data_IF_198963221491
#
_entry.id   IF_198963221491
#
_cell.length_a   1.000
_cell.length_b   1.000
_cell.length_c   1.000
_cell.angle_alpha   90.00
_cell.angle_beta   90.00
_cell.angle_gamma   90.00
#
_symmetry.space_group_name_H-M   'P 1'
#
loop_
_entity.id
_entity.type
_entity.pdbx_description
1 polymer ?
#
# COMPACT_ATOMS: atom_id res chain seq x y z
N UNK A 1 -18.92 -64.77 29.60
CA UNK A 1 -18.05 -63.31 30.01
C UNK A 1 -19.02 -62.83 31.01
N UNK A 2 -18.83 -62.84 32.68
CA UNK A 2 -19.79 -62.26 33.54
C UNK A 2 -20.53 -60.30 33.44
N UNK A 3 -21.18 -60.10 33.81
CA UNK A 3 -22.14 -58.90 33.54
C UNK A 3 -20.51 -57.66 34.20
N UNK A 4 -20.16 -58.36 35.20
CA UNK A 4 -19.02 -57.29 35.60
C UNK A 4 -17.97 -57.17 34.84
N UNK A 5 -17.28 -58.30 33.78
CA UNK A 5 -16.20 -58.15 33.19
C UNK A 5 -16.63 -57.22 32.01
N UNK A 6 -17.97 -56.85 31.35
CA UNK A 6 -18.41 -56.06 30.70
C UNK A 6 -18.62 -54.41 31.04
N UNK A 7 -19.06 -54.57 32.06
CA UNK A 7 -18.74 -53.07 33.21
C UNK A 7 -17.77 -52.44 32.87
N UNK A 8 -16.54 -53.51 33.65
CA UNK A 8 -15.12 -52.99 33.55
C UNK A 8 -14.30 -52.22 32.81
N UNK A 9 -14.86 -53.17 31.30
CA UNK A 9 -14.20 -52.64 29.75
C UNK A 9 -14.80 -51.33 29.45
N UNK A 10 -16.26 -51.26 29.73
CA UNK A 10 -16.84 -50.04 29.42
C UNK A 10 -16.30 -48.80 30.68
N UNK A 11 -16.19 -48.89 31.21
CA UNK A 11 -15.54 -47.83 32.46
C UNK A 11 -14.13 -47.63 32.24
N UNK A 12 -13.12 -48.64 31.58
CA UNK A 12 -11.67 -48.83 31.34
C UNK A 12 -11.79 -47.63 29.95
N UNK A 13 -13.00 -48.05 28.95
CA UNK A 13 -13.00 -47.52 27.36
C UNK A 13 -13.75 -45.78 27.94
N UNK A 14 -14.46 -45.19 28.74
CA UNK A 14 -14.84 -43.98 28.88
C UNK A 14 -13.79 -43.52 29.95
N UNK A 15 -13.02 -44.44 30.32
CA UNK A 15 -11.21 -43.42 31.43
C UNK A 15 -10.82 -43.26 30.32
N UNK A 16 -10.46 -44.11 29.30
CA UNK A 16 -9.67 -43.82 27.99
C UNK A 16 -9.49 -42.93 26.80
N UNK A 17 -11.06 -42.46 26.77
CA UNK A 17 -11.90 -41.41 25.85
C UNK A 17 -11.92 -39.95 26.88
N UNK A 18 -11.50 -40.00 28.34
CA UNK A 18 -11.64 -38.74 28.81
C UNK A 18 -10.31 -38.21 29.34
N UNK A 19 -9.71 -39.03 29.08
CA UNK A 19 -8.09 -38.83 29.04
C UNK A 19 -8.00 -38.22 27.62
N UNK A 20 -8.17 -38.51 26.87
CA UNK A 20 -7.89 -37.65 25.57
C UNK A 20 -8.34 -36.26 25.35
N UNK A 21 -9.14 -35.71 26.57
CA UNK A 21 -9.63 -34.22 26.72
C UNK A 21 -8.61 -33.69 27.41
N UNK A 22 -7.55 -33.41 27.95
CA UNK A 22 -6.80 -32.51 28.78
C UNK A 22 -6.93 -31.37 27.88
N UNK A 23 -7.17 -30.26 28.66
CA UNK A 23 -7.04 -28.77 28.13
C UNK A 23 -5.75 -28.54 27.11
N UNK A 24 -6.24 -28.82 25.81
CA UNK A 24 -5.35 -28.14 24.96
C UNK A 24 -4.34 -27.04 25.35
N UNK A 25 -2.70 -27.01 25.58
CA UNK A 25 -1.92 -26.25 26.42
C UNK A 25 -2.37 -24.63 25.14
N UNK A 26 -2.69 -23.66 25.44
CA UNK A 26 -3.62 -22.85 24.30
C UNK A 26 -1.98 -22.28 24.46
N UNK A 27 -1.08 -22.99 23.49
CA UNK A 27 0.05 -21.79 22.54
C UNK A 27 -0.16 -20.29 22.85
N UNK A 28 1.00 -19.51 23.28
CA UNK A 28 1.09 -18.52 23.53
C UNK A 28 0.73 -17.82 22.11
N UNK A 29 -0.09 -16.52 21.91
CA UNK A 29 -0.07 -15.55 20.57
C UNK A 29 1.13 -15.28 19.81
N UNK A 30 0.81 -15.83 18.67
CA UNK A 30 1.92 -14.43 18.27
C UNK A 30 2.22 -13.52 17.70
N UNK A 31 2.96 -12.77 18.70
CA UNK A 31 3.20 -11.11 18.49
C UNK A 31 3.50 -10.58 17.70
N UNK A 32 2.44 -9.83 17.01
CA UNK A 32 3.70 -8.93 15.67
C UNK A 32 3.61 -7.32 16.24
N UNK A 33 4.56 -6.86 16.19
CA UNK A 33 4.53 -5.46 16.29
C UNK A 33 4.21 -4.62 14.47
N UNK A 34 2.99 -3.65 15.03
CA UNK A 34 2.53 -2.90 14.10
C UNK A 34 3.43 -1.39 14.19
N UNK A 35 3.91 -0.98 13.56
CA UNK A 35 4.42 0.63 13.58
C UNK A 35 4.21 1.51 12.56
N UNK A 36 3.13 2.83 12.63
CA UNK A 36 2.81 3.16 11.85
C UNK A 36 2.36 4.85 12.59
N UNK A 37 2.33 6.02 11.90
CA UNK A 37 2.04 7.31 12.18
C UNK A 37 0.82 7.57 12.80
N UNK A 38 0.25 7.23 13.69
CA UNK A 38 -0.95 7.39 14.18
C UNK A 38 -1.36 9.07 14.39
N UNK A 39 -0.30 9.53 14.19
CA UNK A 39 -0.49 11.28 14.28
C UNK A 39 0.24 11.88 13.44
N UNK A 40 0.38 12.96 13.56
CA UNK A 40 0.83 14.49 11.87
C UNK A 40 0.54 14.44 10.68
N UNK A 41 1.02 14.80 10.11
CA UNK A 41 0.49 14.92 8.73
C UNK A 41 0.10 13.83 8.05
N UNK A 42 0.83 12.19 8.23
CA UNK A 42 0.31 11.94 7.35
C UNK A 42 -0.35 10.67 8.37
N UNK A 43 -1.04 11.04 9.53
CA UNK A 43 -1.54 10.49 10.75
C UNK A 43 -2.84 9.98 10.42
N UNK A 44 -3.92 10.57 9.66
CA UNK A 44 -4.93 10.03 9.11
C UNK A 44 -4.79 8.96 8.53
N UNK A 45 -3.59 9.02 7.16
CA UNK A 45 -3.49 7.79 6.49
C UNK A 45 -3.10 6.80 7.60
N UNK A 46 -2.36 6.54 8.17
CA UNK A 46 -1.21 5.57 8.90
C UNK A 46 -2.46 5.11 10.03
N UNK A 47 -3.39 5.45 10.19
CA UNK A 47 -4.45 5.18 11.44
C UNK A 47 -5.35 4.85 10.54
N UNK A 48 -6.08 4.75 9.33
CA UNK A 48 -6.71 3.76 8.28
C UNK A 48 -6.01 2.80 8.17
N UNK A 49 -4.46 2.52 7.61
CA UNK A 49 -3.98 1.09 7.81
C UNK A 49 -4.11 0.31 8.78
N UNK A 50 -3.69 1.12 10.07
CA UNK A 50 -3.40 0.59 11.31
C UNK A 50 -5.02 -0.49 11.47
N UNK A 51 -5.81 0.20 11.29
CA UNK A 51 -7.06 -0.31 11.42
C UNK A 51 -7.51 -1.16 10.46
N UNK A 52 -6.85 -1.48 9.03
CA UNK A 52 -6.51 -2.55 8.21
C UNK A 52 -6.27 -3.64 8.75
N UNK A 53 -4.64 -3.48 9.21
CA UNK A 53 -3.92 -4.30 9.91
C UNK A 53 -5.07 -5.18 11.00
N UNK A 54 -5.24 -4.29 11.64
CA UNK A 54 -6.32 -4.88 12.80
C UNK A 54 -7.33 -5.73 12.68
N UNK A 55 -8.07 -5.46 11.55
CA UNK A 55 -8.65 -6.73 10.83
C UNK A 55 -8.44 -7.79 10.17
N UNK A 56 -7.13 -7.55 9.37
CA UNK A 56 -6.60 -9.03 9.47
C UNK A 56 -6.10 -9.52 10.48
N UNK A 57 -6.10 -9.34 11.78
CA UNK A 57 -5.69 -9.94 12.66
C UNK A 57 -7.34 -10.37 13.41
N UNK A 58 -8.38 -9.73 13.30
CA UNK A 58 -9.37 -10.05 13.74
C UNK A 58 -9.91 -10.95 12.69
N UNK A 59 -9.91 -11.24 11.18
CA UNK A 59 -9.74 -12.46 10.47
C UNK A 59 -9.21 -13.47 10.82
N UNK A 60 -8.50 -13.37 10.60
CA UNK A 60 -7.11 -14.88 10.85
C UNK A 60 -7.54 -15.61 12.50
N UNK A 61 -7.41 -14.55 13.48
CA UNK A 61 -7.92 -15.18 14.78
C UNK A 61 -9.43 -15.98 14.93
N UNK A 62 -10.25 -15.23 13.92
CA UNK A 62 -11.26 -15.92 13.75
C UNK A 62 -11.75 -17.25 12.75
N UNK A 63 -10.77 -17.43 12.36
CA UNK A 63 -10.66 -18.90 11.22
C UNK A 63 -9.10 -19.72 12.08
N UNK A 64 -9.14 -19.30 13.56
CA UNK A 64 -8.58 -20.58 13.86
C UNK A 64 -6.77 -19.94 14.57
N UNK A 65 -6.52 -18.51 13.63
CA UNK A 65 -5.24 -17.95 14.15
C UNK A 65 -4.39 -18.84 12.83
N UNK A 66 -2.65 -18.42 13.55
CA UNK A 66 -1.48 -18.92 12.80
C UNK A 66 -1.36 -20.53 13.15
N UNK A 67 -1.85 -21.36 12.49
CA UNK A 67 -1.66 -23.01 13.06
C UNK A 67 -1.96 -23.11 14.81
N UNK A 68 -3.75 -22.56 14.81
CA UNK A 68 -3.81 -22.91 16.24
C UNK A 68 -3.92 -21.48 17.48
N UNK A 69 -2.69 -20.84 16.96
CA UNK A 69 -2.11 -20.22 17.68
C UNK A 69 -2.70 -18.52 17.07
N UNK A 70 -3.38 -18.03 18.46
CA UNK A 70 -3.90 -16.83 18.24
C UNK A 70 -2.82 -15.33 17.75
N UNK A 71 -2.95 -14.68 17.21
CA UNK A 71 -2.46 -13.14 16.47
C UNK A 71 -2.35 -12.59 17.86
N UNK A 72 -1.44 -11.42 18.25
CA UNK A 72 -1.43 -9.89 18.76
C UNK A 72 -1.08 -9.42 18.38
N UNK A 73 -1.59 -8.11 17.84
CA UNK A 73 -1.68 -6.98 17.16
C UNK A 73 -0.76 -5.80 18.32
N UNK A 74 0.61 -5.72 18.46
CA UNK A 74 1.24 -4.46 19.34
C UNK A 74 1.30 -3.60 18.54
N UNK A 75 0.69 -2.46 18.85
CA UNK A 75 0.83 -1.08 17.86
C UNK A 75 1.81 -0.37 18.80
N UNK A 76 2.81 0.26 17.76
CA UNK A 76 3.32 1.63 18.37
C UNK A 76 3.45 2.90 17.62
N UNK A 77 3.47 4.20 17.85
CA UNK A 77 3.34 5.46 17.08
C UNK A 77 4.72 5.84 16.89
N UNK A 78 5.25 6.06 15.17
CA UNK A 78 6.21 6.60 14.72
C UNK A 78 5.83 7.73 13.38
N UNK A 79 4.81 9.10 14.04
CA UNK A 79 4.56 10.07 13.25
C UNK A 79 5.49 10.70 12.35
N UNK A 80 7.19 10.56 12.58
CA UNK A 80 8.04 10.71 11.74
C UNK A 80 9.44 10.24 12.09
N UNK A 81 10.39 9.52 11.03
CA UNK A 81 11.56 9.15 11.43
C UNK A 81 12.21 8.94 12.80
N UNK A 82 12.11 9.97 13.44
CA UNK A 82 13.21 10.03 14.48
C UNK A 82 12.32 9.59 15.76
N UNK A 83 11.14 9.20 16.14
CA UNK A 83 10.37 8.29 17.21
C UNK A 83 10.68 6.85 16.73
N UNK A 84 10.91 6.45 15.40
CA UNK A 84 10.90 4.86 14.99
C UNK A 84 11.94 4.30 15.94
N UNK A 85 13.39 4.37 16.45
CA UNK A 85 13.98 4.12 17.34
C UNK A 85 13.62 3.76 18.71
N UNK A 86 12.79 4.50 19.49
CA UNK A 86 12.03 4.20 20.39
C UNK A 86 10.39 3.56 20.34
N UNK A 87 9.85 3.39 19.18
CA UNK A 87 8.73 3.11 18.85
C UNK A 87 8.90 1.43 18.52
N UNK A 88 10.43 0.62 18.14
CA UNK A 88 10.74 -0.36 18.05
C UNK A 88 11.11 -0.97 19.09
N UNK A 89 12.20 -0.12 20.05
CA UNK A 89 12.43 -0.38 21.20
C UNK A 89 11.34 -0.77 22.45
N UNK A 90 10.24 -0.48 22.16
CA UNK A 90 9.17 -0.69 23.01
C UNK A 90 8.19 -1.84 22.06
N UNK A 91 8.45 -1.97 20.91
CA UNK A 91 7.65 -3.39 20.09
C UNK A 91 8.96 -4.83 20.66
N UNK A 92 9.95 -4.73 20.66
CA UNK A 92 10.66 -5.41 21.36
C UNK A 92 11.00 -5.84 22.65
N UNK A 93 10.45 -4.85 23.10
CA UNK A 93 10.48 -5.27 24.93
C UNK A 93 8.78 -6.03 25.15
N UNK A 94 8.42 -6.18 23.97
CA UNK A 94 7.12 -7.19 24.05
C UNK A 94 7.39 -8.44 22.98
N UNK A 95 9.13 -8.54 22.86
CA UNK A 95 9.44 -9.83 22.11
C UNK A 95 8.98 -10.20 20.79
N UNK A 96 8.52 -8.89 19.94
CA UNK A 96 8.12 -8.95 18.95
C UNK A 96 9.42 -9.00 17.95
N UNK A 97 9.59 -10.05 16.66
CA UNK A 97 10.44 -10.55 15.97
C UNK A 97 10.14 -9.78 14.19
N UNK A 98 8.61 -9.48 14.45
CA UNK A 98 8.26 -9.58 12.90
C UNK A 98 7.20 -7.59 13.17
N UNK A 99 7.74 -7.41 12.13
CA UNK A 99 7.09 -5.91 12.43
C UNK A 99 6.19 -5.35 11.30
N UNK A 100 5.22 -5.19 10.97
CA UNK A 100 4.53 -4.50 10.16
C UNK A 100 4.04 -3.06 9.77
N UNK A 101 3.98 -2.12 9.18
CA UNK A 101 3.88 -0.77 9.43
C UNK A 101 4.54 -0.37 7.46
N UNK A 102 4.33 0.69 7.56
CA UNK A 102 4.39 1.72 7.42
C UNK A 102 3.83 3.05 7.33
N UNK A 103 3.25 2.96 5.84
CA UNK A 103 2.33 3.90 5.98
C UNK A 103 3.25 5.06 4.39
N UNK A 104 4.11 5.73 5.11
CA UNK A 104 4.56 7.06 5.08
C UNK A 104 6.18 6.90 4.61
N UNK A 105 6.37 6.94 3.79
CA UNK A 105 7.88 6.48 2.87
C UNK A 105 8.92 6.98 3.58
N UNK A 106 9.43 8.18 4.37
CA UNK A 106 9.94 8.65 5.15
C UNK A 106 10.81 7.64 6.11
N UNK A 107 9.47 7.21 7.16
CA UNK A 107 9.00 6.10 8.46
C UNK A 107 9.30 5.05 7.54
N UNK A 108 9.21 4.31 7.38
CA UNK A 108 9.23 3.34 5.86
C UNK A 108 10.68 2.95 5.98
N UNK A 109 11.67 4.02 5.38
CA UNK A 109 13.00 3.48 4.86
C UNK A 109 13.78 3.76 6.75
N UNK A 110 12.99 4.32 7.69
CA UNK A 110 14.08 4.63 8.92
C UNK A 110 13.59 3.49 9.59
N UNK A 111 12.71 2.96 9.33
CA UNK A 111 12.14 1.32 9.77
C UNK A 111 12.96 0.40 9.07
N UNK A 112 12.88 0.10 7.88
CA UNK A 112 13.56 -0.95 7.57
C UNK A 112 14.98 -0.88 7.83
N UNK A 113 15.63 0.25 7.85
CA UNK A 113 17.10 0.50 8.25
C UNK A 113 17.19 -0.26 9.95
N UNK A 114 16.70 0.34 10.52
CA UNK A 114 16.47 -0.37 11.99
C UNK A 114 16.09 -1.46 12.19
N UNK A 115 15.05 -2.30 11.63
CA UNK A 115 14.83 -3.55 11.98
C UNK A 115 15.98 -4.22 11.19
N UNK A 116 16.08 -3.74 10.20
CA UNK A 116 17.55 -5.13 9.08
C UNK A 116 18.41 -4.95 10.14
N UNK A 117 19.23 -3.51 10.96
CA UNK A 117 20.08 -3.66 12.05
C UNK A 117 20.37 -4.35 13.44
N UNK A 118 18.93 -4.48 13.89
CA UNK A 118 18.39 -4.93 14.79
C UNK A 118 17.99 -6.32 14.37
N UNK A 119 17.94 -7.08 13.05
CA UNK A 119 17.97 -8.70 12.25
C UNK A 119 16.32 -9.06 12.68
N UNK A 120 15.39 -7.79 12.80
CA UNK A 120 13.77 -8.08 12.66
C UNK A 120 13.42 -8.35 11.60
N UNK A 121 12.62 -9.25 11.09
CA UNK A 121 11.58 -8.75 9.72
C UNK A 121 10.64 -7.37 9.83
N UNK A 122 11.13 -6.82 8.77
CA UNK A 122 9.99 -5.75 8.22
C UNK A 122 8.67 -5.81 7.34
N UNK A 123 8.16 -5.43 7.48
CA UNK A 123 6.98 -6.08 6.75
C UNK A 123 6.28 -4.95 6.37
N UNK A 124 6.90 -4.55 4.99
CA UNK A 124 5.96 -2.83 4.88
C UNK A 124 4.50 -3.39 3.71
N UNK A 125 3.17 -2.18 4.63
CA UNK A 125 2.11 -2.83 3.60
C UNK A 125 1.51 -1.17 3.19
N UNK A 126 2.25 0.13 3.20
CA UNK A 126 1.41 1.19 2.56
C UNK A 126 2.52 1.89 1.57
N UNK A 127 3.75 2.03 2.55
CA UNK A 127 4.69 3.23 1.63
C UNK A 127 5.49 2.53 0.66
N UNK A 128 5.72 3.49 -0.38
CA UNK A 128 6.25 3.25 -1.60
C UNK A 128 7.27 4.12 -1.69
N UNK A 129 7.84 4.80 -1.20
CA UNK A 129 9.40 5.89 -1.57
C UNK A 129 11.06 4.55 -1.55
N UNK A 130 11.44 4.81 -2.22
CA UNK A 130 13.00 4.42 -2.43
C UNK A 130 13.11 3.58 -0.26
N UNK A 131 14.23 2.82 -0.60
CA UNK A 131 14.69 2.47 0.92
C UNK A 131 15.89 1.99 0.63
N UNK A 132 16.95 2.26 1.09
CA UNK A 132 18.23 1.79 1.31
C UNK A 132 18.84 0.40 0.46
N UNK A 133 19.43 0.51 -0.30
CA UNK A 133 19.51 -0.53 -1.21
C UNK A 133 20.42 -1.98 -0.93
N UNK A 134 21.22 -1.34 0.66
CA UNK A 134 21.61 -2.61 1.22
C UNK A 134 20.62 -3.60 2.01
N UNK A 135 19.75 -2.64 2.78
CA UNK A 135 18.32 -2.79 2.72
C UNK A 135 17.18 -3.80 2.28
N UNK A 136 16.77 -2.85 1.01
CA UNK A 136 16.36 -3.42 -0.03
C UNK A 136 16.78 -5.04 -0.06
N UNK A 137 18.18 -4.93 -0.77
CA UNK A 137 18.96 -6.07 -0.89
C UNK A 137 19.37 -7.31 -0.14
N UNK A 138 19.06 -7.02 1.33
CA UNK A 138 18.63 -7.86 2.01
C UNK A 138 17.44 -9.26 2.12
N UNK A 139 17.60 -9.90 3.09
CA UNK A 139 16.80 -10.75 2.99
C UNK A 139 15.34 -10.80 4.24
N UNK A 140 15.36 -9.43 4.74
CA UNK A 140 14.19 -9.73 5.96
C UNK A 140 13.53 -8.18 5.95
N UNK A 141 13.48 -7.53 4.25
CA UNK A 141 13.17 -6.18 4.74
C UNK A 141 11.51 -7.05 2.88
N UNK A 142 10.77 -6.99 3.31
CA UNK A 142 9.42 -6.92 2.48
C UNK A 142 8.19 -6.23 2.51
N UNK A 143 8.30 -5.64 0.62
CA UNK A 143 7.30 -4.18 0.71
C UNK A 143 6.09 -4.99 -0.26
N UNK A 144 4.69 -5.32 0.33
CA UNK A 144 3.77 -5.85 0.00
C UNK A 144 3.00 -4.59 -1.33
N UNK A 145 3.24 -3.60 -0.56
CA UNK A 145 2.53 -2.02 -1.38
C UNK A 145 3.39 -1.68 -2.84
N UNK A 146 2.73 -1.11 -3.84
CA UNK A 146 3.25 -1.04 -5.00
C UNK A 146 4.64 -0.43 -4.84
N UNK A 147 5.50 -0.54 -5.34
CA UNK A 147 6.74 0.67 -5.67
C UNK A 147 6.55 1.64 -6.39
N UNK A 148 6.92 3.11 -6.02
CA UNK A 148 7.23 4.24 -6.23
C UNK A 148 6.95 4.45 -7.26
N UNK A 149 8.56 3.97 -8.19
CA UNK A 149 8.94 3.86 -9.24
C UNK A 149 8.11 3.11 -10.40
N UNK A 150 6.74 1.88 -9.84
CA UNK A 150 6.05 1.46 -10.48
C UNK A 150 5.01 2.02 -10.89
N UNK A 151 4.87 3.18 -9.86
CA UNK A 151 3.27 3.72 -10.29
C UNK A 151 3.72 4.99 -11.04
N UNK A 152 4.86 5.91 -11.01
CA UNK A 152 5.59 6.41 -11.77
C UNK A 152 5.59 6.01 -13.41
N UNK A 153 5.84 4.96 -13.72
CA UNK A 153 6.06 4.60 -14.75
C UNK A 153 4.59 3.78 -15.59
N UNK A 154 4.04 3.61 -14.34
CA UNK A 154 2.00 3.17 -15.18
C UNK A 154 1.29 4.82 -15.18
N UNK A 155 1.83 5.39 -14.48
CA UNK A 155 1.16 7.01 -15.24
C UNK A 155 1.68 7.45 -16.22
N UNK A 156 2.98 7.55 -16.67
CA UNK A 156 3.51 7.83 -17.94
C UNK A 156 2.78 6.70 -18.90
N UNK A 157 3.05 5.53 -18.96
CA UNK A 157 2.40 4.34 -19.93
C UNK A 157 1.10 4.69 -20.15
N UNK A 158 0.48 5.09 -19.09
CA UNK A 158 -1.39 5.45 -19.46
C UNK A 158 -1.63 6.86 -19.79
N UNK A 159 -1.13 7.59 -19.81
CA UNK A 159 -0.91 9.11 -20.44
C UNK A 159 -0.32 8.54 -22.02
N UNK A 160 0.56 8.21 -21.95
CA UNK A 160 1.06 7.96 -23.37
C UNK A 160 -0.08 7.05 -24.68
N UNK A 161 -0.02 5.90 -23.61
CA UNK A 161 -1.09 4.42 -24.61
C UNK A 161 -2.16 4.56 -24.43
N UNK A 162 -3.12 5.60 -23.41
CA UNK A 162 -4.43 5.67 -23.30
C UNK A 162 -5.32 7.42 -23.50
N UNK A 163 -4.25 8.15 -22.60
CA UNK A 163 -4.75 9.46 -22.71
C UNK A 163 -3.92 10.03 -23.78
N UNK A 164 -2.92 10.42 -24.55
CA UNK A 164 -2.48 10.82 -25.70
C UNK A 164 -3.45 10.49 -26.62
N UNK A 165 -3.64 9.44 -26.86
CA UNK A 165 -4.40 8.83 -28.34
C UNK A 165 -6.32 9.92 -28.55
N UNK A 166 -6.17 9.90 -27.57
CA UNK A 166 -7.59 10.22 -27.32
C UNK A 166 -7.48 11.99 -27.67
N UNK A 167 -6.49 12.65 -27.46
CA UNK A 167 -6.17 13.93 -27.00
C UNK A 167 -6.24 15.03 -28.88
N UNK A 168 -6.94 16.01 -29.05
CA UNK A 168 -7.09 16.60 -30.38
C UNK A 168 -5.54 16.86 -30.58
N UNK A 169 -4.28 16.84 -29.77
CA UNK A 169 -3.10 17.10 -30.44
C UNK A 169 -2.45 15.75 -31.10
N UNK A 170 -2.04 16.31 -32.53
CA UNK A 170 -1.33 15.65 -33.09
C UNK A 170 0.32 15.75 -33.31
N UNK A 171 0.38 16.54 -32.74
CA UNK A 171 2.34 16.72 -32.40
C UNK A 171 2.84 15.88 -31.46
N UNK A 172 4.24 15.58 -30.83
CA UNK A 172 4.35 15.04 -30.13
C UNK A 172 4.07 15.90 -28.62
N UNK A 173 3.69 14.98 -27.61
CA UNK A 173 3.16 15.67 -26.25
C UNK A 173 4.94 15.82 -25.48
N UNK A 174 4.50 17.36 -24.92
CA UNK A 174 5.94 17.49 -24.03
C UNK A 174 5.65 17.41 -22.38
N UNK A 175 6.55 16.26 -21.90
CA UNK A 175 5.90 16.09 -20.17
C UNK A 175 7.17 16.96 -19.39
N UNK A 176 6.31 17.76 -18.39
CA UNK A 176 6.86 18.07 -17.08
C UNK A 176 7.23 17.21 -16.13
N UNK A 177 8.23 17.10 -15.17
CA UNK A 177 7.70 16.15 -13.75
C UNK A 177 7.94 17.44 -12.70
N UNK A 178 7.03 17.23 -12.59
CA UNK A 178 7.22 17.53 -10.77
C UNK A 178 7.30 16.75 -9.34
N UNK A 179 8.36 16.51 -8.50
CA UNK A 179 8.49 15.69 -7.50
C UNK A 179 8.73 16.49 -6.57
N UNK A 180 8.55 16.06 -5.16
CA UNK A 180 9.07 16.52 -3.97
C UNK A 180 10.30 15.72 -3.86
N UNK A 181 11.24 16.52 -3.33
CA UNK A 181 12.62 15.79 -2.95
C UNK A 181 12.97 14.89 -1.70
N UNK A 182 11.91 13.81 -1.78
CA UNK A 182 12.20 12.90 -0.62
C UNK A 182 12.17 11.63 -1.40
N UNK A 183 12.61 11.00 -0.19
CA UNK A 183 12.49 9.55 -0.86
C UNK A 183 10.99 8.62 -1.41
N UNK A 184 10.25 9.52 -1.27
CA UNK A 184 8.83 9.35 -1.92
C UNK A 184 8.45 9.52 -3.30
N UNK A 185 8.85 10.92 -3.39
CA UNK A 185 8.72 11.81 -4.66
C UNK A 185 10.23 11.27 -5.68
N UNK A 186 11.65 11.46 -5.35
CA UNK A 186 12.43 10.72 -5.98
C UNK A 186 12.03 9.31 -6.44
N UNK A 187 11.59 8.18 -5.41
CA UNK A 187 11.09 7.05 -6.13
C UNK A 187 10.36 7.33 -7.32
N UNK A 188 8.59 7.61 -7.21
CA UNK A 188 7.64 8.16 -8.34
C UNK A 188 8.32 8.33 -9.28
N UNK A 189 9.26 9.91 -9.08
CA UNK A 189 9.52 10.92 -10.21
C UNK A 189 10.49 10.46 -11.09
N UNK A 190 11.81 9.32 -10.41
CA UNK A 190 12.38 8.49 -11.26
C UNK A 190 11.91 7.77 -12.04
N UNK A 191 10.98 6.95 -11.84
CA UNK A 191 10.26 5.67 -12.38
C UNK A 191 9.12 6.56 -14.00
N UNK A 192 8.70 7.60 -13.59
CA UNK A 192 8.08 8.86 -14.71
C UNK A 192 9.37 9.13 -15.53
N UNK A 193 10.32 9.29 -15.26
CA UNK A 193 11.60 10.52 -16.17
C UNK A 193 12.12 8.94 -16.74
N UNK A 194 12.54 7.79 -16.14
CA UNK A 194 12.69 6.56 -16.88
C UNK A 194 11.56 6.14 -18.12
N UNK A 195 10.38 5.28 -17.70
CA UNK A 195 9.32 5.66 -18.62
C UNK A 195 9.16 6.77 -20.24
N UNK A 196 9.57 8.06 -19.59
CA UNK A 196 9.88 8.87 -20.36
C UNK A 196 10.87 8.74 -21.55
N UNK A 197 12.27 8.44 -21.06
CA UNK A 197 13.09 7.89 -21.79
C UNK A 197 12.74 7.05 -22.43
N UNK A 198 12.82 5.70 -21.73
CA UNK A 198 12.30 4.46 -22.25
C UNK A 198 11.48 4.55 -23.62
N UNK A 199 10.29 5.51 -23.61
CA UNK A 199 9.11 5.85 -24.76
C UNK A 199 10.03 6.64 -25.16
N UNK A 200 10.93 7.50 -25.54
CA UNK A 200 11.10 8.42 -26.19
C UNK A 200 10.48 9.71 -26.32
N UNK A 201 9.58 10.02 -25.03
CA UNK A 201 8.61 11.24 -25.30
C UNK A 201 9.60 12.35 -24.77
N UNK A 202 8.73 13.65 -25.14
CA UNK A 202 9.65 14.74 -24.86
C UNK A 202 9.53 15.30 -23.99
N UNK A 203 10.81 15.47 -22.86
CA UNK A 203 11.01 16.22 -21.35
C UNK A 203 11.11 17.46 -21.67
N UNK A 204 10.30 17.97 -21.02
CA UNK A 204 10.26 20.08 -20.98
C UNK A 204 11.11 20.13 -19.82
N UNK A 205 10.99 18.96 -18.44
CA UNK A 205 11.67 19.38 -17.51
C UNK A 205 11.56 19.10 -16.50
N UNK A 206 12.41 18.58 -15.72
CA UNK A 206 12.15 18.14 -14.43
C UNK A 206 12.32 19.26 -13.44
N UNK A 207 11.81 18.72 -12.35
CA UNK A 207 11.27 19.83 -11.10
C UNK A 207 11.00 19.49 -9.27
N UNK A 208 12.11 18.85 -9.53
CA UNK A 208 12.15 18.80 -7.70
C UNK A 208 11.71 20.17 -6.89
N UNK A 209 11.25 19.80 -5.84
CA UNK A 209 11.14 20.72 -5.21
C UNK A 209 10.98 20.56 -2.93
N UNK A 210 10.89 21.03 -2.32
CA UNK A 210 10.83 20.96 -0.76
C UNK A 210 9.42 21.17 -0.61
N UNK A 211 8.71 20.72 0.00
CA UNK A 211 6.97 20.14 0.26
C UNK A 211 6.62 21.10 0.84
N UNK A 212 7.88 21.93 1.98
CA UNK A 212 7.43 23.08 2.71
C UNK A 212 7.91 24.42 2.18
N UNK A 213 8.18 24.74 1.08
CA UNK A 213 8.33 25.45 0.88
C UNK A 213 7.57 26.70 0.98
N UNK A 214 6.11 26.51 1.42
CA UNK A 214 4.98 27.40 1.97
C UNK A 214 4.35 28.25 0.20
N UNK A 215 5.32 28.79 -0.57
CA UNK A 215 4.97 29.30 -1.86
C UNK A 215 5.19 28.70 -2.89
N UNK A 216 4.33 28.24 -3.86
CA UNK A 216 4.48 27.21 -5.00
C UNK A 216 4.43 28.40 -6.47
N UNK A 217 3.87 29.43 -6.20
CA UNK A 217 4.00 30.37 -7.61
C UNK A 217 5.38 30.75 -8.40
N UNK A 218 6.75 30.38 -7.48
CA UNK A 218 7.95 30.76 -8.38
C UNK A 218 8.25 29.12 -8.82
N UNK A 219 7.57 27.98 -8.84
CA UNK A 219 7.18 26.62 -9.35
C UNK A 219 6.66 26.96 -9.99
N UNK A 220 5.68 26.99 -10.07
CA UNK A 220 4.48 27.31 -11.55
C UNK A 220 4.62 28.25 -12.44
N UNK A 221 5.88 29.29 -12.06
CA UNK A 221 6.31 29.94 -13.28
C UNK A 221 7.09 29.49 -14.16
N UNK A 222 8.22 28.55 -13.36
CA UNK A 222 9.57 27.74 -14.16
C UNK A 222 8.46 26.77 -14.94
N UNK A 223 7.79 25.96 -14.12
CA UNK A 223 6.98 24.76 -15.16
C UNK A 223 6.21 25.52 -16.53
N UNK A 224 5.39 26.64 -16.02
CA UNK A 224 4.70 27.60 -17.90
C UNK A 224 5.88 28.06 -18.41
N UNK A 225 7.19 28.64 -18.11
CA UNK A 225 8.10 28.89 -18.77
C UNK A 225 8.77 27.40 -19.62
N UNK A 226 8.61 25.97 -19.14
CA UNK A 226 8.97 24.91 -19.90
C UNK A 226 8.08 24.45 -21.17
N UNK A 227 6.54 25.25 -21.25
CA UNK A 227 6.00 24.96 -21.97
C UNK A 227 5.52 23.42 -22.40
N UNK A 228 4.83 22.84 -20.98
CA UNK A 228 4.62 21.19 -20.71
C UNK A 228 3.23 21.30 -21.79
N UNK A 229 2.90 20.16 -21.89
CA UNK A 229 1.29 19.85 -22.41
C UNK A 229 0.77 18.53 -21.21
N UNK A 230 1.85 18.14 -20.59
CA UNK A 230 1.30 17.02 -19.38
C UNK A 230 2.12 17.33 -18.14
N UNK A 231 1.57 17.62 -17.31
CA UNK A 231 2.22 17.67 -16.10
C UNK A 231 1.92 16.84 -15.14
N UNK A 232 3.26 15.78 -14.75
CA UNK A 232 3.22 14.56 -13.72
C UNK A 232 3.41 15.23 -12.63
N UNK A 233 2.80 14.77 -11.48
CA UNK A 233 3.18 15.44 -9.72
C UNK A 233 2.91 14.78 -8.90
N UNK A 234 4.46 13.86 -8.42
CA UNK A 234 4.62 13.64 -7.24
C UNK A 234 4.56 14.36 -5.88
N UNK A 235 3.62 14.60 -5.04
CA UNK A 235 3.10 15.23 -3.74
C UNK A 235 2.87 14.50 -2.59
N UNK A 236 2.52 15.25 -1.53
CA UNK A 236 1.64 15.08 -0.29
C UNK A 236 0.47 15.75 -0.69
N UNK A 237 -0.54 15.70 0.07
CA UNK A 237 -2.02 16.59 0.08
C UNK A 237 -1.39 17.83 -0.31
N UNK A 238 -1.21 18.10 1.07
CA UNK A 238 -0.75 19.79 1.02
C UNK A 238 -0.28 20.72 0.34
N UNK A 239 0.88 19.77 -0.59
CA UNK A 239 1.61 20.70 -1.35
C UNK A 239 1.19 19.94 -3.02
N UNK A 240 0.34 19.13 -2.84
CA UNK A 240 -0.16 18.80 -4.18
C UNK A 240 -1.23 19.62 -4.31
N UNK A 241 -2.28 20.27 -3.35
CA UNK A 241 -3.55 21.12 -3.64
C UNK A 241 -3.07 22.78 -4.35
N UNK A 242 -1.66 23.27 -2.89
CA UNK A 242 -0.98 24.34 -3.18
C UNK A 242 -0.47 24.80 -4.68
N UNK A 243 0.30 23.30 -5.36
CA UNK A 243 0.87 23.55 -5.96
C UNK A 243 0.09 24.15 -7.55
N UNK A 244 -0.82 22.51 -7.29
CA UNK A 244 -2.27 22.70 -8.33
C UNK A 244 -3.05 24.18 -8.55
N UNK A 245 -3.71 25.25 -7.27
CA UNK A 245 -3.42 26.45 -7.17
C UNK A 245 -2.95 27.01 -7.99
N UNK A 246 -1.34 27.13 -7.48
CA UNK A 246 -0.90 27.79 -7.96
C UNK A 246 -0.77 27.96 -10.22
N UNK A 247 -0.93 26.37 -10.28
CA UNK A 247 -0.75 26.56 -11.98
C UNK A 247 -2.36 26.86 -12.20
N UNK A 248 -2.98 26.71 -11.56
CA UNK A 248 -4.11 27.56 -12.03
C UNK A 248 -4.22 29.29 -12.03
N UNK A 249 -3.85 29.37 -11.21
CA UNK A 249 -3.42 31.03 -11.11
C UNK A 249 -2.55 31.50 -12.55
N UNK A 250 -1.55 30.56 -12.62
CA UNK A 250 -0.66 31.09 -13.49
C UNK A 250 -1.24 30.48 -15.14
N UNK A 251 -2.42 30.15 -15.15
CA UNK A 251 -3.36 29.99 -15.94
C UNK A 251 -2.05 28.79 -17.20
N UNK A 252 -1.36 28.03 -16.48
CA UNK A 252 0.03 27.00 -17.01
C UNK A 252 -1.18 25.88 -18.19
N UNK A 253 -1.03 26.15 -19.70
CA UNK A 253 -1.44 25.52 -20.60
C UNK A 253 -1.55 24.39 -20.73
N UNK A 254 -1.62 23.17 -19.39
CA UNK A 254 -2.34 21.83 -19.35
C UNK A 254 -2.87 21.26 -20.21
N UNK A 255 -2.32 20.51 -21.04
CA UNK A 255 -3.87 19.67 -22.21
C UNK A 255 -4.38 18.48 -21.11
N UNK A 256 -3.48 17.57 -20.21
CA UNK A 256 -3.87 17.01 -19.03
C UNK A 256 -2.72 17.11 -17.98
N UNK A 257 -3.05 16.03 -17.03
CA UNK A 257 -1.81 15.94 -15.72
C UNK A 257 -2.51 14.69 -14.84
N UNK A 258 -1.24 14.49 -14.53
CA UNK A 258 -1.28 13.08 -13.74
C UNK A 258 -0.69 13.15 -12.55
N UNK A 259 -0.97 12.60 -11.21
CA UNK A 259 -0.45 13.01 -10.00
C UNK A 259 -0.84 10.87 -9.28
N UNK A 260 0.10 10.96 -8.51
CA UNK A 260 0.31 9.83 -8.01
C UNK A 260 -0.18 9.68 -6.36
N UNK A 261 -0.05 8.93 -5.71
CA UNK A 261 -0.50 8.26 -4.31
C UNK A 261 0.04 9.65 -3.36
N UNK A 262 -0.75 9.93 -2.44
CA UNK A 262 -0.75 10.63 -0.95
C UNK A 262 -1.31 12.16 -1.87
N UNK A 263 -1.72 12.08 -2.42
CA UNK A 263 -2.11 13.58 -3.02
C UNK A 263 -3.69 13.60 -4.27
N UNK A 264 -3.14 13.51 -5.25
CA UNK A 264 -4.29 13.30 -6.61
C UNK A 264 -5.26 12.26 -6.26
N UNK A 265 -4.88 11.14 -5.72
CA UNK A 265 -5.76 9.88 -5.61
C UNK A 265 -6.68 10.43 -4.20
N UNK A 266 -6.47 11.02 -3.01
CA UNK A 266 -7.24 11.37 -2.09
C UNK A 266 -8.78 12.20 -2.17
N UNK A 267 -9.69 11.74 -1.76
CA UNK A 267 -10.69 12.32 -1.81
C UNK A 267 -10.76 13.74 -1.22
N UNK A 268 -10.11 13.91 -0.42
CA UNK A 268 -9.77 15.30 -0.02
C UNK A 268 -8.74 16.26 -0.67
N UNK A 269 -8.25 15.79 -1.52
CA UNK A 269 -8.05 16.67 -3.14
C UNK A 269 -8.90 17.20 -3.88
N UNK A 270 -9.92 16.26 -4.31
CA UNK A 270 -10.97 16.61 -5.15
C UNK A 270 -11.70 17.36 -4.17
N UNK A 271 -12.16 17.39 -3.36
CA UNK A 271 -12.98 18.36 -2.36
C UNK A 271 -12.34 19.52 -1.84
N UNK A 272 -10.99 19.68 -2.38
CA UNK A 272 -10.29 21.12 -1.41
C UNK A 272 -10.64 21.93 -2.86
N UNK A 273 -10.19 21.28 -4.26
CA UNK A 273 -9.49 21.76 -5.57
C UNK A 273 -11.22 21.81 -6.66
N UNK A 274 -12.28 21.02 -5.74
CA UNK A 274 -13.16 21.22 -6.59
C UNK A 274 -13.47 20.74 -8.00
N UNK A 275 -13.91 21.74 -9.09
CA UNK A 275 -13.70 21.73 -10.18
C UNK A 275 -12.29 21.98 -10.51
N UNK A 276 -11.65 22.85 -10.09
CA UNK A 276 -10.15 22.47 -10.49
C UNK A 276 -9.01 20.77 -10.36
N UNK A 277 -10.10 20.30 -10.28
CA UNK A 277 -9.68 18.89 -9.88
C UNK A 277 -10.09 17.86 -10.98
N UNK A 278 -11.00 18.27 -11.49
CA UNK A 278 -11.59 17.63 -12.89
C UNK A 278 -10.85 17.42 -13.59
N UNK A 279 -11.11 16.24 -14.76
CA UNK A 279 -10.01 16.08 -15.30
C UNK A 279 -8.54 15.82 -15.36
N UNK A 280 -8.34 15.24 -14.10
CA UNK A 280 -6.83 15.58 -13.51
C UNK A 280 -7.21 13.75 -13.49
N UNK A 281 -5.75 12.55 -13.45
CA UNK A 281 -5.55 11.29 -13.02
C UNK A 281 -4.84 11.21 -12.18
N UNK A 282 -5.09 10.19 -10.93
CA UNK A 282 -4.21 9.77 -10.39
C UNK A 282 -3.89 8.30 -10.55
N UNK A 283 -2.05 8.21 -10.13
CA UNK A 283 -1.79 6.42 -10.35
C UNK A 283 -1.86 5.99 -8.69
N UNK A 284 -2.44 5.29 -7.88
CA UNK A 284 -2.23 5.09 -6.91
C UNK A 284 -2.68 3.07 -6.78
N UNK A 285 -2.88 2.99 -5.44
CA UNK A 285 -3.35 1.70 -5.01
C UNK A 285 -4.69 1.97 -5.14
N UNK A 286 -5.87 0.37 -5.70
CA UNK A 286 -7.76 0.68 -5.69
C UNK A 286 -7.55 1.06 -3.90
N UNK A 287 -9.43 1.46 -3.82
CA UNK A 287 -10.56 1.87 -2.96
C UNK A 287 -10.83 0.47 -2.87
N UNK A 288 -11.27 -0.07 -1.91
CA UNK A 288 -12.43 -1.11 -1.38
C UNK A 288 -13.41 -0.89 -2.46
N UNK A 289 -14.26 -0.02 -2.42
CA UNK A 289 -14.90 0.31 -3.51
C UNK A 289 -15.00 -0.18 -4.73
N UNK A 290 -13.33 0.35 -5.51
CA UNK A 290 -13.76 0.34 -6.54
C UNK A 290 -12.77 -1.33 -6.88
N UNK A 291 -12.26 -1.85 -6.44
CA UNK A 291 -12.11 -3.51 -6.37
C UNK A 291 -12.96 -4.09 -6.96
N UNK A 292 -13.21 -4.82 -8.39
CA UNK A 292 -13.74 -5.85 -9.29
C UNK A 292 -13.74 -6.69 -8.57
N UNK A 293 -14.90 -7.12 -8.32
CA UNK A 293 -15.04 -8.77 -7.30
C UNK A 293 -15.02 -9.35 -8.06
N UNK A 294 -15.39 -9.81 -9.52
CA UNK A 294 -15.23 -10.61 -10.35
C UNK A 294 -14.06 -11.32 -10.85
N UNK A 295 -12.79 -10.19 -10.49
CA UNK A 295 -11.64 -10.46 -10.85
C UNK A 295 -11.03 -10.81 -9.83
N UNK A 296 -11.18 -11.09 -8.46
CA UNK A 296 -11.03 -11.98 -7.22
C UNK A 296 -10.53 -13.22 -7.55
N UNK A 297 -10.25 -14.05 -6.58
CA UNK A 297 -10.12 -15.23 -6.36
C UNK A 297 -11.40 -15.63 -5.41
N UNK A 298 -12.37 -16.96 -5.19
CA UNK A 298 -12.74 -16.50 -3.91
C UNK A 298 -12.54 -16.40 -2.31
N UNK A 299 -11.44 -16.27 -1.99
CA UNK A 299 -10.99 -16.26 -1.14
C UNK A 299 -10.65 -14.22 -0.88
N UNK A 300 -10.18 -13.85 -2.46
CA UNK A 300 -10.17 -12.50 -2.23
C UNK A 300 -11.12 -12.01 -1.74
N UNK A 301 -12.41 -12.38 -2.98
CA UNK A 301 -13.75 -11.98 -2.79
C UNK A 301 -14.51 -11.91 -1.06
N UNK A 302 -14.04 -13.03 -0.60
CA UNK A 302 -14.78 -13.26 1.09
C UNK A 302 -13.85 -12.42 1.62
N UNK A 303 -12.88 -12.21 1.58
CA UNK A 303 -11.95 -11.39 2.59
C UNK A 303 -12.03 -9.66 2.02
N UNK A 304 -12.13 -9.42 1.24
CA UNK A 304 -12.86 -8.26 0.72
C UNK A 304 -14.22 -8.29 1.19
N UNK A 305 -14.95 -8.68 1.10
CA UNK A 305 -16.35 -8.54 0.95
C UNK A 305 -16.72 -8.47 2.78
N UNK A 306 -16.35 -9.32 3.88
CA UNK A 306 -15.83 -9.27 5.57
C UNK A 306 -15.16 -7.85 5.92
N UNK A 307 -14.11 -7.66 4.92
CA UNK A 307 -13.31 -6.41 5.34
C UNK A 307 -14.43 -5.37 5.41
N UNK A 308 -14.98 -5.23 4.42
CA UNK A 308 -15.88 -4.02 3.87
C UNK A 308 -16.68 -3.90 5.22
N UNK A 309 -17.67 -4.97 5.14
CA UNK A 309 -18.67 -5.12 6.39
C UNK A 309 -18.78 -4.72 7.96
N UNK A 310 -17.56 -5.53 8.13
CA UNK A 310 -16.49 -5.09 9.54
C UNK A 310 -16.22 -3.55 9.57
N UNK A 311 -15.26 -2.83 8.85
CA UNK A 311 -14.74 -1.66 8.85
C UNK A 311 -16.26 -0.82 8.91
N UNK A 312 -17.08 -0.74 8.17
CA UNK A 312 -18.33 0.01 8.12
C UNK A 312 -18.86 0.33 9.68
N UNK A 313 -19.16 -1.41 10.13
CA UNK A 313 -19.62 -1.50 11.23
C UNK A 313 -18.90 -1.24 12.64
N UNK A 314 -17.38 -1.23 12.35
CA UNK A 314 -16.41 -0.79 13.11
C UNK A 314 -16.70 0.76 13.96
N UNK A 315 -15.71 1.21 12.38
CA UNK A 315 -15.91 2.20 12.49
C UNK A 315 -16.74 3.48 11.38
N UNK A 316 -17.73 3.06 11.35
CA UNK A 316 -19.01 4.12 10.76
C UNK A 316 -18.55 4.77 9.17
N UNK A 317 -17.88 4.42 8.48
CA UNK A 317 -17.27 5.13 7.20
C UNK A 317 -16.73 3.89 6.14
N UNK A 318 -16.78 4.17 5.24
CA UNK A 318 -16.62 3.24 3.76
C UNK A 318 -15.02 2.90 4.23
N UNK A 319 -14.41 1.71 3.69
CA UNK A 319 -13.20 1.31 3.67
C UNK A 319 -12.35 2.02 2.69
N UNK A 320 -11.24 3.01 3.28
CA UNK A 320 -10.14 3.72 2.39
C UNK A 320 -9.40 2.77 1.79
N UNK A 321 -9.12 3.56 0.81
CA UNK A 321 -7.08 2.83 0.25
C UNK A 321 -6.19 2.82 1.17
N UNK A 322 -6.05 3.21 2.49
CA UNK A 322 -4.56 2.87 3.09
C UNK A 322 -5.17 1.87 4.02
N UNK A 323 -6.86 1.80 4.54
CA UNK A 323 -7.28 0.57 5.49
C UNK A 323 -7.26 -0.88 4.39
N UNK A 324 -7.53 -0.39 3.15
CA UNK A 324 -7.78 -1.48 2.34
C UNK A 324 -6.10 -2.74 2.01
N UNK A 325 -5.20 -1.62 2.22
CA UNK A 325 -3.61 -1.58 2.10
C UNK A 325 -3.50 -2.60 3.22
N UNK A 326 -3.73 -1.84 4.37
CA UNK A 326 -3.40 -2.47 5.76
C UNK A 326 -3.69 -4.00 5.84
N UNK A 327 -5.28 -3.83 5.32
CA UNK A 327 -5.79 -5.04 5.88
C UNK A 327 -4.97 -6.32 4.48
N UNK A 328 -4.89 -6.45 3.31
CA UNK A 328 -4.57 -6.97 2.57
C UNK A 328 -3.00 -7.48 2.50
N UNK A 329 -2.66 -6.23 2.54
CA UNK A 329 -0.93 -6.97 2.70
C UNK A 329 -1.16 -7.45 4.55
N UNK A 330 -1.00 -7.02 5.39
CA UNK A 330 -1.06 -8.07 6.85
C UNK A 330 -1.74 -9.22 6.92
N UNK A 331 -2.95 -9.31 5.77
CA UNK A 331 -3.05 -10.40 5.41
C UNK A 331 -2.44 -11.44 4.58
N UNK A 332 -1.54 -10.97 4.04
CA UNK A 332 -0.63 -12.34 3.25
C UNK A 332 0.24 -12.48 4.17
N UNK A 333 0.77 -11.61 5.07
CA UNK A 333 1.75 -12.37 6.36
C UNK A 333 1.18 -13.16 7.22
N UNK A 334 -0.01 -12.64 7.74
CA UNK A 334 -0.61 -13.50 8.75
C UNK A 334 -1.58 -14.71 8.65
N UNK A 335 -2.11 -15.18 7.19
CA UNK A 335 -2.58 -16.13 6.66
C UNK A 335 -1.85 -16.96 5.90
N UNK A 336 -0.67 -16.68 4.98
CA UNK A 336 -0.49 -17.68 4.11
C UNK A 336 1.29 -17.63 4.86
N UNK A 337 2.19 -16.09 5.13
CA UNK A 337 3.31 -16.33 5.43
C UNK A 337 4.10 -17.34 7.04
N UNK A 338 3.12 -16.24 7.52
CA UNK A 338 3.45 -16.99 9.00
C UNK A 338 3.09 -18.51 9.39
N UNK A 339 1.90 -19.18 8.79
CA UNK A 339 1.55 -20.34 9.06
C UNK A 339 2.70 -21.42 8.23
N UNK A 340 2.89 -20.84 7.10
CA UNK A 340 4.42 -21.62 6.07
C UNK A 340 5.48 -21.36 7.13
N UNK A 341 5.79 -20.35 7.80
CA UNK A 341 6.71 -20.49 8.27
C UNK A 341 7.22 -21.54 9.70
N UNK A 342 5.58 -21.53 10.12
CA UNK A 342 5.41 -22.11 11.70
C UNK A 342 6.12 -21.65 12.45
N UNK A 343 6.33 -20.08 12.86
CA UNK A 343 7.22 -19.38 13.67
C UNK A 343 6.97 -18.11 13.32
N UNK A 344 7.55 -17.41 14.56
CA UNK A 344 7.73 -15.65 14.39
C UNK A 344 9.43 -15.66 14.55
N UNK A 345 10.18 -16.25 14.14
CA UNK A 345 11.35 -16.89 14.08
C UNK A 345 11.69 -16.00 12.54
N UNK A 346 12.86 -14.26 12.57
CA UNK A 346 12.85 -13.86 11.30
C UNK A 346 13.40 -14.43 10.22
N UNK A 347 14.20 -15.63 10.43
CA UNK A 347 15.17 -16.29 9.24
C UNK A 347 13.91 -17.49 8.81
N UNK A 348 12.87 -17.85 9.77
CA UNK A 348 11.68 -18.92 9.49
C UNK A 348 11.01 -18.04 8.24
N UNK A 349 10.26 -16.93 8.88
CA UNK A 349 9.53 -15.83 8.11
C UNK A 349 10.24 -15.15 6.96
N UNK A 350 11.32 -15.29 7.03
CA UNK A 350 11.83 -14.38 5.32
C UNK A 350 11.63 -15.81 4.46
N UNK A 351 12.36 -16.78 4.56
CA UNK A 351 12.53 -17.97 3.71
C UNK A 351 11.02 -18.15 3.56
N UNK A 352 9.97 -18.34 4.30
CA UNK A 352 8.14 -18.62 3.89
C UNK A 352 7.61 -17.89 3.36
N UNK A 353 8.66 -16.14 3.49
CA UNK A 353 7.80 -15.08 2.32
C UNK A 353 8.84 -15.36 1.29
N UNK A 354 9.58 -15.12 0.89
CA UNK A 354 9.94 -15.65 -0.82
C UNK A 354 9.50 -17.12 -1.49
N UNK A 355 8.93 -17.72 -0.72
CA UNK A 355 8.61 -19.10 -0.82
C UNK A 355 7.27 -18.86 -0.93
N UNK A 356 6.66 -18.31 -0.46
CA UNK A 356 5.09 -18.15 -0.84
C UNK A 356 4.98 -17.21 -2.12
N UNK A 357 3.95 -17.82 -3.21
CA UNK A 357 3.56 -17.21 -3.90
C UNK A 357 1.70 -17.33 -4.38
N UNK A 358 0.99 -15.85 -4.59
CA UNK A 358 -0.19 -15.74 -4.23
C UNK A 358 -0.46 -15.62 -5.99
N UNK A 359 -1.62 -15.90 -6.75
CA UNK A 359 -1.86 -15.03 -7.42
C UNK A 359 -2.55 -14.03 -7.48
N UNK A 360 -2.43 -13.43 -8.92
CA UNK A 360 -2.85 -11.79 -8.48
C UNK A 360 -4.91 -11.64 -8.33
N UNK A 361 -5.25 -11.26 -8.03
CA UNK A 361 -6.92 -11.63 -7.15
C UNK A 361 -7.26 -12.17 -6.10
N UNK A 362 -5.91 -13.10 -5.27
CA UNK A 362 -6.33 -13.57 -3.99
C UNK A 362 -6.17 -12.85 -2.73
N UNK A 363 -5.56 -11.53 -3.12
CA UNK A 363 -5.50 -10.34 -1.83
C UNK A 363 -7.03 -9.33 -2.18
N UNK A 364 -7.44 -9.18 -1.28
CA UNK A 364 -8.77 -8.40 -1.38
C UNK A 364 -8.49 -6.87 -1.84
N UNK A 365 -7.22 -6.67 -1.94
CA UNK A 365 -6.94 -5.35 -2.90
C UNK A 365 -6.93 -5.31 -4.60
N UNK A 366 -7.05 -6.80 -5.05
CA UNK A 366 -6.88 -7.29 -5.85
C UNK A 366 -5.77 -7.59 -6.57
N UNK A 367 -4.55 -7.27 -5.33
CA UNK A 367 -3.20 -7.84 -5.70
C UNK A 367 -3.11 -9.71 -5.76
N UNK A 368 -1.66 -9.84 -5.35
CA UNK A 368 -1.19 -11.02 -5.23
C UNK A 368 0.10 -10.43 -4.38
N UNK A 369 1.25 -12.05 -4.34
CA UNK A 369 2.17 -11.65 -3.77
C UNK A 369 3.09 -12.74 -4.10
N UNK A 370 4.55 -12.21 -5.07
CA UNK A 370 5.64 -12.90 -5.54
C UNK A 370 6.82 -11.59 -5.51
N UNK A 371 7.14 -11.93 -4.25
CA UNK A 371 8.72 -11.15 -3.56
C UNK A 371 9.90 -11.44 -4.34
N UNK A 372 10.56 -10.24 -4.75
CA UNK A 372 11.83 -10.94 -5.80
C UNK A 372 12.79 -11.51 -4.56
N UNK A 373 13.56 -12.19 -4.96
CA UNK A 373 14.72 -12.72 -4.27
C UNK A 373 16.14 -11.71 -4.04
N UNK A 374 16.73 -11.99 -2.72
CA UNK A 374 17.62 -11.60 -2.95
C UNK A 374 18.85 -11.57 -3.54
N UNK A 375 19.74 -10.34 -4.43
CA UNK A 375 20.46 -10.14 -5.51
C UNK A 375 19.71 -9.82 -6.81
N UNK A 376 18.37 -9.43 -6.55
CA UNK A 376 17.19 -9.27 -7.89
C UNK A 376 17.31 -7.68 -7.96
N UNK A 377 17.32 -6.83 -8.78
CA UNK A 377 17.20 -5.38 -8.70
C UNK A 377 16.49 -4.98 -7.48
N UNK A 378 15.01 -5.78 -7.47
CA UNK A 378 14.18 -5.65 -7.25
C UNK A 378 13.70 -6.29 -5.61
N UNK A 379 15.12 -6.96 -5.16
CA UNK A 379 14.57 -7.71 -3.77
C UNK A 379 13.99 -6.95 -2.59
N UNK A 380 13.41 -7.65 -2.55
CA UNK A 380 12.44 -7.74 -1.12
C UNK A 380 10.40 -7.06 -1.34
N UNK A 381 10.53 -6.55 -2.92
CA UNK A 381 9.20 -5.95 -3.35
C UNK A 381 8.44 -6.94 -4.08
N UNK A 382 7.40 -6.73 -3.86
CA UNK A 382 6.10 -7.51 -4.72
C UNK A 382 5.77 -7.19 -5.63
N UNK A 383 6.29 -7.65 -6.56
CA UNK A 383 6.06 -7.42 -7.97
C UNK A 383 4.33 -7.81 -8.88
N UNK A 384 3.82 -8.77 -7.77
CA UNK A 384 2.26 -8.76 -7.62
C UNK A 384 1.29 -7.72 -7.27
N UNK A 385 1.88 -6.39 -6.79
CA UNK A 385 1.44 -5.62 -6.06
C UNK A 385 0.31 -4.66 -6.74
N UNK A 386 -1.00 -4.57 -6.16
CA UNK A 386 -2.54 -4.19 -7.17
C UNK A 386 -2.21 -2.37 -7.04
N UNK A 387 -2.02 -1.67 -8.68
CA UNK A 387 -2.43 -0.01 -8.96
C UNK A 387 -3.28 -0.24 -10.13
N UNK A 388 -3.91 1.31 -9.74
CA UNK A 388 -5.20 1.82 -10.51
C UNK A 388 -4.72 2.97 -11.04
N UNK A 389 -5.36 3.59 -11.93
CA UNK A 389 -5.49 4.90 -12.73
C UNK A 389 -7.07 5.29 -12.39
N UNK A 390 -7.08 6.41 -11.14
CA UNK A 390 -8.14 7.36 -11.29
C UNK A 390 -8.19 8.78 -12.68
N UNK A 391 -9.54 8.90 -12.26
CA UNK A 391 -9.79 10.12 -13.12
C UNK A 391 -10.81 10.67 -12.21
N UNK A 392 -10.51 12.06 -12.26
CA UNK A 392 -11.35 13.08 -12.05
C UNK A 392 -12.50 13.50 -12.70
N UNK A 393 -13.96 12.85 -12.49
CA UNK A 393 -14.65 12.87 -13.74
C UNK A 393 -15.88 13.97 -13.05
N UNK A 394 -15.77 14.60 -11.63
CA UNK A 394 -16.28 15.92 -11.50
C UNK A 394 -15.97 16.39 -10.02
N UNK A 395 -16.70 17.61 -9.71
CA UNK A 395 -16.21 17.97 -8.78
C UNK A 395 -16.61 16.80 -7.23
N UNK A 396 -15.16 16.44 -6.32
CA UNK A 396 -15.39 15.48 -5.51
C UNK A 396 -15.47 14.08 -5.93
N UNK A 397 -15.94 14.00 -7.06
CA UNK A 397 -15.61 12.27 -7.57
C UNK A 397 -14.97 11.98 -8.63
N UNK A 398 -14.13 10.51 -8.26
CA UNK A 398 -13.43 9.89 -8.57
C UNK A 398 -14.03 8.73 -9.71
N UNK A 399 -12.92 8.59 -10.46
CA UNK A 399 -13.56 6.79 -10.94
C UNK A 399 -12.37 5.73 -11.17
N UNK A 400 -12.19 4.50 -11.20
CA UNK A 400 -10.92 3.96 -11.39
C UNK A 400 -10.98 3.93 -13.21
N UNK A 401 -10.19 4.05 -13.97
CA UNK A 401 -10.48 4.01 -15.57
C UNK A 401 -9.52 3.12 -16.16
N UNK A 402 -8.68 2.67 -15.18
CA UNK A 402 -7.33 1.61 -15.58
C UNK A 402 -6.67 1.04 -14.47
N UNK A 403 -6.28 -0.34 -14.95
CA UNK A 403 -6.41 -0.83 -16.09
C UNK A 403 -7.86 -1.63 -15.90
N UNK A 404 -7.90 -2.30 -17.46
CA UNK A 404 -9.48 -2.75 -17.87
C UNK A 404 -9.69 -3.55 -16.55
N UNK A 405 -9.34 -4.48 -16.33
CA UNK A 405 -9.53 -5.39 -14.96
C UNK A 405 -10.23 -4.69 -13.65
N UNK A 406 -9.91 -3.64 -13.70
CA UNK A 406 -10.30 -2.38 -12.49
C UNK A 406 -11.59 -1.02 -13.02
N UNK A 407 -11.23 -0.67 -14.47
CA UNK A 407 -11.90 -0.05 -14.47
C UNK A 407 -13.43 -0.17 -14.36
N UNK A 408 -13.86 1.00 -13.32
CA UNK A 408 -15.34 0.84 -13.38
C UNK A 408 -15.94 2.25 -14.14
N UNK A 409 -15.07 2.82 -14.84
CA UNK A 409 -16.01 3.70 -15.90
C UNK A 409 -14.96 3.54 -16.93
N UNK A 410 -15.59 4.45 -18.66
CA UNK A 410 -14.34 4.85 -19.44
C UNK A 410 -13.65 5.94 -18.72
N UNK A 411 -12.16 5.85 -19.94
CA UNK A 411 -11.26 7.25 -19.91
C UNK A 411 -12.16 8.17 -20.46
N UNK A 412 -12.56 9.06 -19.74
CA UNK A 412 -13.29 10.23 -20.19
C UNK A 412 -12.17 11.53 -21.05
N UNK A 413 -11.40 11.48 -20.11
CA UNK A 413 -10.31 12.76 -21.36
C UNK A 413 -10.73 14.22 -20.84
N UNK A 414 -11.31 14.76 -20.00
CA UNK A 414 -11.86 15.99 -19.49
C UNK A 414 -10.78 17.40 -19.54
N UNK A 415 -11.51 18.13 -20.20
CA UNK A 415 -10.51 19.57 -20.36
C UNK A 415 -10.16 20.15 -19.04
N UNK A 416 -9.10 20.05 -18.63
CA UNK A 416 -8.29 20.94 -17.18
C UNK A 416 -9.13 22.41 -17.83
N UNK A 417 -9.86 22.59 -16.15
CA UNK A 417 -9.80 24.21 -15.52
C UNK A 417 -8.43 25.07 -15.79
#
# INVERSE_FOLDING_TARGET
MTALRRTLLLLAALALLAAGCGPARRRPPAVVGALYPLSGSQGTGGTEEERGARLAVDWVNGHGGVKGQGVELVAADAPRPEAVPSALAALRRRHVSVVLGSHGSVVSAEVAREATDQGLVFWETGAVGETDAAVAGGSRFFRMAPMGANLGRAAIAFVRDQVAPRLPVRRQLRYAVAYMDDVYGRAVGSGALVELRAGGQAVAGSFPYDAHAGDFAPLATRIAASRPDVLFVAAYLDDGVAMRRSLVAAHVPLVTGIGTSSSYCMPAFGETLGANAVGLFASDKPDAAAVRVDALSPEGRATLAWAQARYRARYHQAMSAPALSGFSNAYALLAHVLPAAGSTEPDAVARAALGVKLPVGTLANGGGMDLAPPGDPQAGENRSAASVIWEWVAPGQRAVVWPPAFATHPIAVLPLS
#
